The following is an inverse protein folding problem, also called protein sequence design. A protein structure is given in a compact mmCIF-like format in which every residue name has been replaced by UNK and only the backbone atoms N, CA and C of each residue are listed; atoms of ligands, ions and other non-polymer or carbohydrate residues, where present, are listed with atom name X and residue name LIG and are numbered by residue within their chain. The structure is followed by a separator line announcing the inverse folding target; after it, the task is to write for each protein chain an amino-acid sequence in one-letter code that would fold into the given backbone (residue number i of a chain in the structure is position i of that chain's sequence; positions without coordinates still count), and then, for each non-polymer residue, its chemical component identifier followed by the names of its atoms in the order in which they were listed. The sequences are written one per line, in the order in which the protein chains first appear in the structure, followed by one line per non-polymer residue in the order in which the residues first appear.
data_IF_656241059682
#
_entry.id   IF_656241059682
#
_cell.length_a   1.000
_cell.length_b   1.000
_cell.length_c   1.000
_cell.angle_alpha   90.00
_cell.angle_beta   90.00
_cell.angle_gamma   90.00
#
_symmetry.space_group_name_H-M   'P 1'
#
loop_
_entity.id
_entity.type
_entity.pdbx_description
1 polymer ?
#
# COMPACT_ATOMS: atom_id res chain seq x y z
N UNK A 1 -4.88 11.76 4.87
CA UNK A 1 -3.63 12.19 4.37
C UNK A 1 -2.45 11.84 5.12
N UNK A 2 -1.26 11.26 4.62
CA UNK A 2 -0.70 10.88 5.21
C UNK A 2 0.74 12.03 5.86
N UNK A 3 1.23 11.83 7.01
CA UNK A 3 2.28 12.68 7.09
C UNK A 3 3.95 12.00 7.55
N UNK A 4 5.01 12.68 7.54
CA UNK A 4 6.27 12.03 7.68
C UNK A 4 6.08 11.86 9.45
N UNK A 5 6.49 10.66 9.10
CA UNK A 5 6.51 9.96 10.67
C UNK A 5 8.03 9.40 11.21
N UNK A 6 8.97 8.94 9.81
CA UNK A 6 10.22 8.25 10.16
C UNK A 6 11.02 8.67 8.57
N UNK A 7 12.55 8.50 9.27
CA UNK A 7 12.70 8.62 7.38
C UNK A 7 12.26 7.54 6.22
N UNK A 8 11.90 6.21 6.86
CA UNK A 8 11.29 5.29 6.14
C UNK A 8 9.66 5.21 5.79
N UNK A 9 9.19 6.08 6.88
CA UNK A 9 7.51 5.96 6.77
C UNK A 9 6.87 7.43 6.92
N UNK A 10 5.50 7.63 6.32
CA UNK A 10 4.65 8.54 6.50
C UNK A 10 4.07 7.38 7.11
N UNK A 11 2.95 8.15 8.38
CA UNK A 11 1.93 7.60 9.07
C UNK A 11 0.48 8.66 8.81
N UNK A 12 -0.65 7.40 8.64
CA UNK A 12 -1.59 7.89 8.24
C UNK A 12 -2.99 7.02 8.96
N UNK A 13 -4.17 7.65 8.65
CA UNK A 13 -5.26 6.70 9.54
C UNK A 13 -6.13 6.32 8.37
N UNK A 14 -6.53 4.98 8.10
CA UNK A 14 -7.31 4.89 7.36
C UNK A 14 -8.34 3.33 7.91
N UNK A 15 -9.74 3.57 7.12
CA UNK A 15 -10.78 2.59 7.67
C UNK A 15 -9.99 1.19 6.96
N UNK A 16 -10.22 0.28 8.16
CA UNK A 16 -9.50 -1.63 7.67
C UNK A 16 -10.55 -2.19 7.65
N UNK A 17 -10.97 -2.81 6.14
CA UNK A 17 -11.80 -3.40 5.81
C UNK A 17 -11.49 -4.81 5.82
N UNK A 18 -12.47 -6.03 6.09
CA UNK A 18 -11.68 -7.19 5.75
C UNK A 18 -12.29 -7.36 3.92
N UNK A 19 -11.35 -8.57 3.52
CA UNK A 19 -12.18 -9.00 2.30
C UNK A 19 -11.31 -10.78 2.35
N UNK A 20 -12.06 -11.27 1.68
CA UNK A 20 -11.97 -12.87 1.03
C UNK A 20 -10.93 -12.42 -0.54
N UNK A 21 -10.61 -10.84 -0.63
CA UNK A 21 -9.54 -11.15 -2.00
C UNK A 21 -8.11 -11.22 -1.79
N UNK A 22 -6.97 -11.79 -2.64
CA UNK A 22 -6.19 -11.88 -2.49
C UNK A 22 -4.74 -10.99 -2.43
N UNK A 23 -5.19 -9.40 -2.72
CA UNK A 23 -4.58 -8.13 -2.58
C UNK A 23 -5.06 -7.37 -1.38
N UNK A 24 -4.60 -6.91 -1.04
CA UNK A 24 -5.11 -5.32 -0.71
C UNK A 24 -4.87 -4.43 -1.68
N UNK A 25 -6.17 -3.44 -1.50
CA UNK A 25 -6.37 -2.51 -2.36
C UNK A 25 -7.07 -1.07 -1.33
N UNK A 26 -6.88 -0.17 -2.25
CA UNK A 26 -7.77 1.21 -1.71
C UNK A 26 -7.70 2.02 -2.64
N UNK A 27 -9.00 2.66 -2.25
CA UNK A 27 -9.70 4.09 -3.48
C UNK A 27 -8.19 4.41 -4.66
N UNK A 28 -8.58 3.97 -5.78
CA UNK A 28 -8.01 4.01 -6.65
C UNK A 28 -7.65 5.23 -7.32
N UNK A 29 -8.37 6.85 -6.63
CA UNK A 29 -8.48 8.17 -6.83
C UNK A 29 -7.07 8.52 -5.69
N UNK A 30 -7.12 7.81 -4.63
CA UNK A 30 -6.37 8.01 -3.26
C UNK A 30 -5.16 7.38 -3.05
N UNK A 31 -5.07 5.60 -3.85
CA UNK A 31 -3.80 5.87 -4.55
C UNK A 31 -3.04 6.30 -5.72
N UNK A 32 -3.30 6.54 -6.57
CA UNK A 32 -3.03 7.50 -7.76
C UNK A 32 -2.69 9.10 -6.85
N UNK A 33 -3.15 9.90 -6.25
CA UNK A 33 -2.98 10.55 -5.69
C UNK A 33 -1.66 10.53 -4.60
N UNK A 34 -1.38 9.66 -3.66
CA UNK A 34 -0.42 8.88 -2.70
C UNK A 34 0.92 8.54 -3.84
N UNK A 35 0.80 7.58 -5.04
CA UNK A 35 1.77 7.11 -5.61
C UNK A 35 2.22 8.97 -6.24
N UNK A 36 1.47 9.64 -6.96
CA UNK A 36 2.18 10.90 -7.20
C UNK A 36 3.11 11.22 -6.56
N UNK A 37 2.29 11.85 -5.38
CA UNK A 37 2.89 12.34 -3.82
C UNK A 37 4.96 11.69 -3.69
N UNK A 38 4.33 10.40 -4.21
CA UNK A 38 5.38 9.41 -3.86
C UNK A 38 6.50 9.32 -5.00
N UNK A 39 6.08 9.09 -5.81
CA UNK A 39 7.33 8.96 -7.40
C UNK A 39 7.61 9.84 -8.28
N UNK A 40 6.14 10.33 -7.82
CA UNK A 40 6.23 11.80 -9.08
C UNK A 40 7.75 12.72 -9.27
N UNK A 41 8.41 12.67 -9.81
CA UNK A 41 9.60 14.17 -9.61
C UNK A 41 9.31 14.86 -10.93
N UNK A 42 8.31 14.75 -11.52
CA UNK A 42 8.14 16.21 -12.57
C UNK A 42 8.76 15.53 -13.78
N UNK A 43 9.78 14.31 -13.71
CA UNK A 43 10.45 14.16 -15.08
C UNK A 43 9.72 12.50 -15.78
N UNK A 44 9.04 13.00 -16.61
CA UNK A 44 8.36 12.32 -17.79
C UNK A 44 7.23 11.81 -17.73
N UNK A 45 6.49 10.67 -18.04
CA UNK A 45 5.65 9.51 -17.82
C UNK A 45 5.79 9.14 -15.89
N UNK A 46 4.96 9.83 -15.67
CA UNK A 46 4.58 9.14 -13.96
C UNK A 46 3.61 8.39 -14.03
N UNK A 47 4.50 7.10 -12.95
CA UNK A 47 3.58 5.37 -13.19
C UNK A 47 3.00 5.65 -11.61
N UNK A 48 1.98 6.38 -11.73
CA UNK A 48 0.76 6.23 -10.43
C UNK A 48 -0.03 5.02 -10.41
N UNK A 49 0.30 3.95 -10.81
CA UNK A 49 -0.02 2.58 -10.82
C UNK A 49 0.34 1.61 -10.63
N UNK A 50 1.90 2.58 -9.75
CA UNK A 50 2.78 1.50 -9.43
C UNK A 50 2.11 0.34 -7.33
N UNK A 51 2.23 -0.29 -7.04
CA UNK A 51 1.76 -1.01 -5.48
C UNK A 51 2.53 -0.03 -4.94
N UNK A 52 1.50 0.66 -3.49
CA UNK A 52 2.14 1.07 -2.41
C UNK A 52 2.51 0.19 -1.60
N UNK A 53 3.60 0.12 -0.97
CA UNK A 53 3.69 -0.99 0.54
C UNK A 53 3.85 0.02 1.95
N UNK A 54 2.33 -1.10 2.15
CA UNK A 54 1.71 -0.73 3.60
C UNK A 54 1.80 -1.44 4.60
N UNK A 55 2.21 -0.85 5.84
CA UNK A 55 2.42 -2.02 6.76
C UNK A 55 1.17 -1.22 8.01
N UNK A 56 0.22 -2.81 8.37
CA UNK A 56 -0.06 -2.53 9.96
C UNK A 56 0.55 -3.28 10.91
N UNK A 57 0.59 -2.80 12.17
CA UNK A 57 1.69 -3.13 13.08
C UNK A 57 3.03 -3.93 12.76
N UNK A 58 3.64 -4.86 12.37
CA UNK A 58 4.11 -5.42 12.15
C UNK A 58 4.39 -5.99 10.48
N UNK A 59 2.81 -6.23 10.08
CA UNK A 59 2.80 -6.67 8.48
C UNK A 59 3.03 -6.10 7.68
N UNK A 60 3.81 -6.31 6.27
CA UNK A 60 3.87 -5.43 4.79
C UNK A 60 3.47 -6.25 4.11
N UNK A 61 2.65 -5.53 3.46
CA UNK A 61 1.83 -5.73 2.10
C UNK A 61 1.51 -4.67 0.67
N UNK A 62 1.61 -5.23 -0.49
CA UNK A 62 1.49 -4.27 -1.50
C UNK A 62 0.06 -4.11 -1.54
N UNK A 63 -0.57 -2.39 -1.85
CA UNK A 63 -1.45 -2.15 -1.76
C UNK A 63 -2.11 -1.70 -3.37
N UNK A 64 -2.82 -2.09 -4.42
CA UNK A 64 -3.36 -1.41 -5.13
C UNK A 64 -4.70 -0.67 -5.02
N UNK A 65 -4.87 0.42 -6.21
CA UNK A 65 -5.84 1.00 -6.60
C UNK A 65 -7.02 0.35 -6.97
N UNK A 66 -8.25 0.45 -6.57
CA UNK A 66 -9.64 -0.13 -7.09
C UNK A 66 -10.58 0.78 -6.84
N UNK A 67 -11.34 0.86 -8.45
CA UNK A 67 -12.79 1.23 -8.12
C UNK A 67 -13.50 1.08 -7.27
N UNK A 68 -14.33 1.58 -6.93
CA UNK A 68 -15.95 1.25 -5.80
C UNK A 68 -15.06 1.21 -4.70
N UNK A 69 -13.96 1.25 -4.20
CA UNK A 69 -13.81 0.61 -2.58
C UNK A 69 -13.51 2.73 -2.29
N UNK A 70 -14.21 2.84 -1.12
CA UNK A 70 -14.45 4.13 -0.62
C UNK A 70 -13.13 4.70 -0.52
N UNK A 71 -13.06 6.47 -0.45
CA UNK A 71 -11.56 7.18 0.02
C UNK A 71 -11.86 6.85 1.78
N UNK A 72 -10.16 6.62 1.84
CA UNK A 72 -9.36 6.60 3.48
C UNK A 72 -10.16 5.05 3.79
N UNK A 73 -10.43 4.44 2.99
CA UNK A 73 -10.69 2.94 3.04
C UNK A 73 -9.62 2.03 2.54
N UNK A 74 -9.04 1.12 3.63
CA UNK A 74 -8.18 0.44 3.18
C UNK A 74 -8.65 -1.16 3.11
N UNK A 75 -8.61 -1.84 2.27
CA UNK A 75 -9.80 -3.22 1.90
C UNK A 75 -8.46 -4.25 2.10
N UNK A 76 -8.40 -5.01 3.29
CA UNK A 76 -7.30 -6.26 3.52
C UNK A 76 -7.59 -7.16 3.65
N UNK A 77 -7.17 -8.43 2.98
CA UNK A 77 -7.02 -9.95 2.93
C UNK A 77 -7.54 -10.33 4.34
N UNK A 78 -8.34 -11.42 4.57
CA UNK A 78 -8.21 -11.98 6.08
C UNK A 78 -6.95 -12.68 6.51
N UNK A 79 -6.42 -13.56 5.78
CA UNK A 79 -5.06 -13.74 5.95
C UNK A 79 -4.38 -12.89 6.28
N UNK A 80 -4.37 -11.60 5.71
CA UNK A 80 -2.87 -10.43 5.87
C UNK A 80 -3.35 -9.92 7.65
N UNK A 81 -4.98 -9.87 7.70
CA UNK A 81 -5.59 -9.20 9.30
C UNK A 81 -5.23 -10.22 10.32
N UNK A 82 -5.23 -11.54 10.10
CA UNK A 82 -5.40 -13.07 11.33
C UNK A 82 -4.00 -12.53 11.64
N UNK A 83 -2.76 -12.01 11.39
CA UNK A 83 -1.14 -11.25 11.46
C UNK A 83 -1.49 -10.30 12.26
N UNK A 84 -2.80 -9.44 11.97
CA UNK A 84 -2.31 -7.98 12.92
C UNK A 84 -3.05 -8.19 14.43
N UNK A 85 -2.96 -6.94 14.96
CA UNK A 85 -4.15 -6.88 16.09
C UNK A 85 -5.78 -6.61 15.84
N UNK A 86 -5.91 -6.24 15.11
CA UNK A 86 -7.18 -6.36 14.77
C UNK A 86 -7.94 -7.38 14.48
N UNK A 87 -8.74 -7.10 15.86
CA UNK A 87 -9.81 -8.34 16.43
C UNK A 87 -11.12 -8.06 15.40
N UNK A 88 -11.64 -6.80 15.42
CA UNK A 88 -13.46 -6.25 15.00
C UNK A 88 -13.17 -5.76 13.77
N UNK A 89 -13.12 -5.64 12.92
CA UNK A 89 -12.61 -4.66 11.27
C UNK A 89 -14.49 -4.70 10.77
N UNK A 90 -15.01 -3.82 10.30
CA UNK A 90 -14.04 -2.68 10.14
C UNK A 90 -13.64 -1.41 11.65
N UNK A 91 -12.61 -1.15 11.24
CA UNK A 91 -11.71 0.26 12.33
C UNK A 91 -10.90 0.81 11.67
N UNK A 92 -10.87 2.10 12.16
CA UNK A 92 -10.07 2.97 12.17
C UNK A 92 -8.43 2.66 12.69
N UNK A 93 -7.71 2.46 11.52
CA UNK A 93 -5.95 1.88 12.23
C UNK A 93 -5.33 3.04 11.55
N UNK A 94 -4.23 2.89 12.07
CA UNK A 94 -2.84 3.72 11.49
C UNK A 94 -2.30 2.91 11.02
N UNK A 95 -1.90 3.31 9.77
CA UNK A 95 -1.22 2.38 8.41
C UNK A 95 0.32 3.50 8.39
N UNK A 96 1.37 2.23 8.14
CA UNK A 96 2.58 3.08 7.68
C UNK A 96 2.55 2.89 6.52
N UNK A 97 2.80 4.07 5.65
CA UNK A 97 3.26 3.90 3.88
C UNK A 97 5.01 3.90 4.05
N UNK A 98 5.56 3.30 3.29
CA UNK A 98 6.93 2.97 2.95
C UNK A 98 7.12 4.25 2.10
N UNK A 99 8.53 4.88 2.49
CA UNK A 99 8.97 5.69 1.45
C UNK A 99 9.45 4.58 -0.06
N UNK A 100 9.78 5.32 -0.89
CA UNK A 100 10.70 4.67 -2.03
C UNK A 100 11.95 4.25 -1.77
N UNK A 101 12.84 4.53 -1.15
CA UNK A 101 13.92 4.36 -0.54
C UNK A 101 13.63 2.84 0.25
N UNK A 102 12.33 3.20 1.08
CA UNK A 102 12.16 2.03 1.69
C UNK A 102 11.65 0.67 1.37
N UNK A 103 11.20 0.76 0.15
CA UNK A 103 10.44 0.06 -0.68
C UNK A 103 11.58 -1.25 -1.66
N UNK A 104 12.42 -0.63 -1.46
CA UNK A 104 13.55 -1.04 -2.41
C UNK A 104 14.20 -2.16 -1.29
N UNK A 105 14.47 -1.37 -0.28
CA UNK A 105 15.06 -2.30 0.97
C UNK A 105 13.87 -3.46 1.11
N UNK A 106 12.64 -3.16 1.18
CA UNK A 106 11.91 -4.18 1.57
C UNK A 106 11.75 -5.50 0.09
N UNK A 107 12.12 -4.99 -0.64
CA UNK A 107 12.13 -5.82 -2.13
C UNK A 107 13.10 -6.39 -2.07
N UNK A 108 14.36 -6.36 -1.52
CA UNK A 108 15.54 -6.83 -1.49
C UNK A 108 15.36 -8.28 -0.29
N UNK A 109 14.22 -8.45 0.66
CA UNK A 109 14.49 -9.67 1.57
C UNK A 109 13.14 -10.39 1.35
N UNK A 110 12.16 -9.82 0.32
CA UNK A 110 10.87 -11.10 0.25
C UNK A 110 11.77 -12.08 -0.32
N UNK A 111 11.40 -13.29 -0.25
CA UNK A 111 11.48 -14.02 -1.16
C UNK A 111 10.59 -14.05 -2.53
N UNK A 112 11.48 -14.38 -3.68
CA UNK A 112 11.17 -13.32 -4.71
C UNK A 112 9.70 -14.86 -5.17
N UNK A 113 8.55 -14.70 -4.75
CA UNK A 113 7.35 -14.74 -4.67
C UNK A 113 6.12 -13.66 -5.14
N UNK A 114 5.71 -14.15 -6.57
CA UNK A 114 4.82 -13.50 -7.38
C UNK A 114 4.72 -11.74 -7.93
N UNK A 115 5.11 -12.03 -9.63
CA UNK A 115 4.59 -11.30 -10.56
C UNK A 115 5.31 -9.92 -10.13
N UNK A 116 6.51 -9.29 -10.07
CA UNK A 116 6.82 -8.48 -11.31
C UNK A 116 7.30 -9.07 -12.33
N UNK A 117 5.94 -9.27 -13.39
CA UNK A 117 6.49 -9.29 -14.54
C UNK A 117 7.02 -7.83 -15.15
N UNK A 118 8.53 -8.32 -15.44
CA UNK A 118 8.75 -7.63 -16.49
C UNK A 118 7.97 -7.30 -17.77
N UNK A 119 7.45 -5.84 -18.02
CA UNK A 119 7.01 -5.45 -19.28
C UNK A 119 8.84 -5.58 -20.03
N UNK A 120 9.12 -6.67 -20.23
CA UNK A 120 10.33 -6.53 -21.80
C UNK A 120 9.23 -5.94 -23.09
N UNK A 121 10.21 -5.43 -23.49
CA UNK A 121 10.43 -4.87 -24.69
C UNK A 121 9.35 -4.79 -25.71
N UNK A 122 9.10 -4.00 -26.11
CA UNK A 122 9.24 -3.88 -27.55
C UNK A 122 9.60 -2.48 -28.79
#
# INVERSE_FOLDING_TARGET
MFESFSSGYYLGRLYVEPSGADHAVMSQDDHERVNQALYANGDGIERIDWPLVMKIDRQHFSVHGEEGVPDQTLVVPDDLLENTRIRNPPELKEVFLAKADRVEQLLQFQPRNQEFRSGGAV
#
